data_IF_923454009264
#
_entry.id   IF_923454009264
#
_cell.length_a   1.000
_cell.length_b   1.000
_cell.length_c   1.000
_cell.angle_alpha   90.00
_cell.angle_beta   90.00
_cell.angle_gamma   90.00
#
_symmetry.space_group_name_H-M   'P 1'
#
loop_
_entity.id
_entity.type
_entity.pdbx_description
1 polymer ?
#
# COMPACT_ATOMS: atom_id res chain seq x y z
N UNK A 1 -13.36 -20.03 0.77
CA UNK A 1 -12.81 -18.67 1.21
C UNK A 1 -11.45 -18.00 0.19
N UNK A 2 -11.72 -17.30 -0.48
CA UNK A 2 -10.11 -17.44 -0.79
C UNK A 2 -9.31 -15.98 -0.35
N UNK A 3 -8.18 -15.83 -0.62
CA UNK A 3 -7.14 -15.33 0.60
C UNK A 3 -7.98 -13.89 0.47
N UNK A 4 -8.35 -13.03 -0.83
CA UNK A 4 -8.64 -11.69 -0.34
C UNK A 4 -10.01 -11.61 0.24
N UNK A 5 -10.73 -12.54 0.32
CA UNK A 5 -12.58 -12.94 1.62
C UNK A 5 -11.56 -12.93 2.31
N UNK A 6 -10.60 -13.72 3.10
CA UNK A 6 -10.03 -14.19 4.73
C UNK A 6 -9.48 -12.82 4.83
N UNK A 7 -8.91 -11.94 4.34
CA UNK A 7 -7.95 -10.71 4.46
C UNK A 7 -9.36 -9.45 4.87
N UNK A 8 -10.49 -9.83 4.28
CA UNK A 8 -11.58 -8.46 4.03
C UNK A 8 -12.54 -8.44 5.26
N UNK A 9 -12.21 -10.17 6.18
CA UNK A 9 -13.04 -10.14 7.53
C UNK A 9 -12.12 -10.22 8.70
N UNK A 10 -10.67 -9.91 8.89
CA UNK A 10 -9.86 -9.73 9.80
C UNK A 10 -10.09 -8.16 9.89
N UNK A 11 -10.17 -8.05 11.64
CA UNK A 11 -10.24 -6.84 12.11
C UNK A 11 -9.57 -6.29 12.28
N UNK A 12 -10.14 -4.68 11.30
CA UNK A 12 -9.34 -3.59 11.00
C UNK A 12 -9.23 -3.28 9.49
N UNK A 13 -9.44 -4.45 8.67
CA UNK A 13 -9.11 -4.05 7.58
C UNK A 13 -10.66 -3.38 6.53
N UNK A 14 -9.89 -2.31 5.78
CA UNK A 14 -10.87 -1.57 5.22
C UNK A 14 -10.09 -1.10 3.69
N UNK A 15 -11.46 -1.11 2.79
CA UNK A 15 -10.79 -0.67 1.27
C UNK A 15 -11.50 0.93 0.81
N UNK A 16 -10.43 0.99 0.09
CA UNK A 16 -11.03 1.96 -0.66
C UNK A 16 -10.86 1.87 -2.32
N UNK A 17 -12.02 2.46 -2.45
CA UNK A 17 -11.93 2.32 -4.50
C UNK A 17 -12.11 3.40 -4.96
N UNK A 18 -11.68 3.13 -6.35
CA UNK A 18 -11.80 4.57 -7.38
C UNK A 18 -12.53 3.23 -8.82
N UNK A 19 -13.14 3.70 -9.63
CA UNK A 19 -13.32 3.01 -10.50
C UNK A 19 -12.04 2.24 -11.20
N UNK A 20 -11.72 0.91 -11.47
CA UNK A 20 -10.68 0.43 -11.82
C UNK A 20 -9.69 0.00 -10.77
N UNK A 21 -9.40 0.82 -9.70
CA UNK A 21 -8.85 0.62 -8.37
C UNK A 21 -8.97 0.53 -7.43
N UNK A 22 -8.29 0.06 -6.50
CA UNK A 22 -8.25 0.20 -5.24
C UNK A 22 -7.23 -0.43 -4.32
N UNK A 23 -7.58 0.34 -3.08
CA UNK A 23 -5.98 0.16 -1.69
C UNK A 23 -6.78 -0.57 -0.73
N UNK A 24 -6.40 -1.38 -0.04
CA UNK A 24 -6.57 -2.04 1.29
C UNK A 24 -5.50 -2.15 2.19
N UNK A 25 -5.86 -1.60 3.42
CA UNK A 25 -5.45 -1.45 4.24
C UNK A 25 -5.94 -2.47 5.53
N UNK A 26 -5.02 -2.29 7.13
CA UNK A 26 -5.31 -2.98 7.98
C UNK A 26 -5.11 -1.87 8.78
N UNK A 27 -5.92 -1.27 10.17
CA UNK A 27 -6.33 -0.62 10.90
C UNK A 27 -5.40 -1.43 12.27
N UNK A 28 -3.95 -1.35 12.86
CA UNK A 28 -4.21 -2.28 14.42
C UNK A 28 -3.45 -0.96 15.24
N UNK A 29 -4.26 -0.79 15.94
CA UNK A 29 -4.40 0.27 17.14
C UNK A 29 -4.62 1.65 16.15
N UNK A 30 -3.25 2.52 16.30
CA UNK A 30 -3.44 3.37 15.04
C UNK A 30 -2.13 3.46 14.35
N UNK A 31 -1.84 2.57 14.11
CA UNK A 31 -1.32 2.29 12.81
C UNK A 31 -1.91 1.84 11.67
N UNK A 32 -1.89 1.93 10.12
CA UNK A 32 -2.45 1.55 9.21
C UNK A 32 -1.45 0.81 8.34
N UNK A 33 -1.60 -0.55 8.54
CA UNK A 33 -0.29 -1.29 6.99
C UNK A 33 -1.12 -1.46 6.10
N UNK A 34 -0.69 -0.89 5.17
CA UNK A 34 -1.18 -0.99 3.00
C UNK A 34 -0.80 -2.76 2.97
N UNK A 35 -1.59 -2.95 2.48
CA UNK A 35 -1.63 -4.32 1.99
C UNK A 35 -1.49 -4.83 0.60
N UNK A 36 -2.54 -3.56 0.25
CA UNK A 36 -2.34 -4.21 -1.35
C UNK A 36 -3.01 -2.75 -2.62
N UNK A 37 -2.20 -2.05 -2.97
CA UNK A 37 -2.87 -1.63 -4.13
C UNK A 37 -3.24 -2.11 -5.41
N UNK A 38 -3.97 -1.93 -6.32
CA UNK A 38 -4.44 -3.04 -7.63
C UNK A 38 -5.36 -2.23 -8.86
N UNK A 39 -4.82 -1.82 -9.57
CA UNK A 39 -5.96 -1.63 -10.60
C UNK A 39 -5.49 -2.60 -11.82
N UNK A 40 -6.88 -2.64 -12.43
CA UNK A 40 -7.36 -3.05 -13.75
C UNK A 40 -6.16 -3.22 -14.34
N UNK A 41 -6.48 -4.04 -15.37
CA UNK A 41 -5.29 -4.37 -16.83
C UNK A 41 -5.74 -2.96 -17.79
N UNK A 42 -4.65 -2.22 -17.86
CA UNK A 42 -5.09 -1.09 -19.17
C UNK A 42 -5.73 0.32 -18.15
N UNK A 43 -5.99 0.24 -16.51
CA UNK A 43 -6.28 1.52 -15.94
C UNK A 43 -4.96 2.06 -15.16
N UNK A 44 -3.76 1.36 -15.12
CA UNK A 44 -2.56 1.25 -15.13
C UNK A 44 -1.79 2.77 -15.99
N UNK A 45 -1.10 3.79 -14.44
CA UNK A 45 -0.37 5.11 -15.25
C UNK A 45 -1.56 5.90 -15.62
N UNK A 46 -2.88 6.09 -15.02
CA UNK A 46 -4.02 7.05 -15.43
C UNK A 46 -4.49 7.64 -14.25
N UNK A 47 -3.00 7.93 -13.04
CA UNK A 47 -3.41 8.79 -11.50
C UNK A 47 -4.19 7.87 -10.57
N UNK A 48 -5.20 6.33 -11.29
CA UNK A 48 -6.12 5.67 -9.88
C UNK A 48 -5.51 5.45 -8.57
N UNK A 49 -4.65 4.97 -8.89
CA UNK A 49 -3.63 3.99 -7.77
C UNK A 49 -3.59 4.91 -6.67
N UNK A 50 -3.05 6.24 -6.97
CA UNK A 50 -2.70 7.68 -6.55
C UNK A 50 -4.47 8.10 -5.74
N UNK A 51 -5.10 8.06 -6.46
CA UNK A 51 -6.61 8.30 -6.03
C UNK A 51 -7.38 7.30 -5.06
N UNK A 52 -7.04 6.01 -5.55
CA UNK A 52 -7.30 4.69 -4.79
C UNK A 52 -6.53 4.93 -3.39
N UNK A 53 -5.24 5.62 -3.40
CA UNK A 53 -4.58 5.91 -1.96
C UNK A 53 -4.74 6.68 -1.55
N UNK A 54 -5.17 8.48 -1.80
CA UNK A 54 -5.34 9.06 -1.21
C UNK A 54 -6.89 9.18 -0.62
N UNK A 55 -7.83 8.23 -1.24
CA UNK A 55 -8.91 7.62 -0.60
C UNK A 55 -8.67 6.76 0.59
N UNK A 56 -7.72 5.73 0.64
CA UNK A 56 -7.25 5.23 1.78
C UNK A 56 -6.79 5.96 2.42
N UNK A 57 -5.57 6.89 2.39
CA UNK A 57 -5.53 7.70 3.33
C UNK A 57 -6.48 8.57 4.27
N UNK A 58 -7.36 9.10 3.59
CA UNK A 58 -8.48 9.87 4.29
C UNK A 58 -9.44 8.96 5.13
N UNK A 59 -9.96 7.99 4.59
CA UNK A 59 -10.44 6.81 5.55
C UNK A 59 -9.69 5.82 6.76
N UNK A 60 -7.92 5.75 6.13
CA UNK A 60 -7.47 5.64 7.71
C UNK A 60 -7.19 6.50 8.44
N UNK A 61 -7.30 8.17 8.22
CA UNK A 61 -7.42 9.04 9.33
C UNK A 61 -8.42 9.16 10.00
N UNK A 62 -9.53 8.94 9.03
CA UNK A 62 -11.00 8.80 9.99
C UNK A 62 -11.36 7.80 10.69
N UNK A 63 -10.77 6.97 10.42
CA UNK A 63 -11.37 4.90 11.28
C UNK A 63 -10.00 5.82 13.09
N UNK A 64 -9.47 6.69 13.25
CA UNK A 64 -8.25 7.07 13.99
C UNK A 64 -6.62 6.24 14.27
N UNK A 65 -6.63 6.39 12.48
CA UNK A 65 -5.27 6.08 12.48
C UNK A 65 -4.34 7.19 11.94
N UNK A 66 -2.68 7.06 12.85
CA UNK A 66 -1.59 8.28 12.90
C UNK A 66 -1.08 8.17 12.18
N UNK A 67 -0.61 6.70 11.92
CA UNK A 67 0.56 6.55 10.43
C UNK A 67 -0.28 5.54 9.41
N UNK A 68 0.56 5.48 8.07
CA UNK A 68 0.35 4.61 7.10
C UNK A 68 1.86 4.33 6.73
N UNK A 69 1.91 3.32 6.72
CA UNK A 69 3.20 2.48 6.62
C UNK A 69 3.16 1.40 5.16
N UNK A 70 3.97 0.85 4.23
CA UNK A 70 4.03 -0.14 3.54
C UNK A 70 5.44 -0.29 3.18
N UNK A 71 5.30 -1.83 2.92
CA UNK A 71 6.66 -2.11 2.12
C UNK A 71 6.33 -2.80 0.75
N UNK A 72 7.81 -1.95 -0.28
CA UNK A 72 7.79 -1.84 -1.71
C UNK A 72 9.15 -2.35 -2.14
N UNK A 73 9.22 -3.01 -3.04
CA UNK A 73 10.39 -4.18 -4.02
C UNK A 73 11.20 -2.54 -4.23
N UNK A 74 12.61 -3.32 -4.01
CA UNK A 74 13.20 -1.34 -4.28
C UNK A 74 13.31 -1.27 -6.03
N UNK A 75 13.28 -2.08 -6.54
CA UNK A 75 13.25 -1.91 -8.20
C UNK A 75 11.97 -1.53 -8.80
N UNK A 76 10.64 -1.14 -8.01
CA UNK A 76 9.33 -1.25 -8.31
C UNK A 76 9.28 0.56 -8.80
N UNK A 77 10.18 1.34 -9.65
CA UNK A 77 10.01 2.19 -9.69
C UNK A 77 8.83 2.68 -9.95
N UNK A 78 7.91 2.61 -10.30
CA UNK A 78 6.37 2.74 -10.53
C UNK A 78 5.98 3.52 -9.20
N UNK A 79 6.05 2.24 -8.27
CA UNK A 79 5.33 2.31 -7.50
C UNK A 79 6.43 3.55 -6.28
N UNK A 80 7.55 3.14 -6.10
CA UNK A 80 8.51 4.63 -5.76
C UNK A 80 8.31 5.58 -5.94
N UNK A 81 7.53 6.23 -7.05
CA UNK A 81 7.39 7.41 -7.69
C UNK A 81 5.79 7.79 -7.13
N UNK A 82 5.17 6.68 -6.62
CA UNK A 82 3.92 6.88 -6.42
C UNK A 82 4.03 7.51 -5.24
N UNK A 83 4.34 6.79 -4.36
CA UNK A 83 4.36 6.49 -2.89
C UNK A 83 5.48 8.02 -2.07
N UNK A 84 6.66 8.35 -3.14
CA UNK A 84 7.21 9.97 -2.70
C UNK A 84 6.23 10.69 -3.34
N UNK A 85 4.99 10.51 -4.20
CA UNK A 85 4.45 11.68 -5.10
C UNK A 85 3.29 12.22 -3.86
N UNK A 86 3.27 11.32 -2.94
CA UNK A 86 2.26 11.11 -1.41
C UNK A 86 2.67 11.47 -0.59
N UNK A 87 3.90 12.07 -0.03
CA UNK A 87 4.62 12.39 1.28
C UNK A 87 5.32 11.25 1.49
N UNK A 88 5.27 10.07 1.51
CA UNK A 88 5.85 8.72 2.12
C UNK A 88 7.47 9.45 1.81
N UNK A 89 7.98 8.45 3.72
CA UNK A 89 9.05 8.45 3.47
C UNK A 89 9.81 7.71 3.81
N UNK A 90 11.13 6.95 3.25
CA UNK A 90 11.61 6.06 3.53
C UNK A 90 12.29 5.80 5.07
N UNK A 91 11.51 4.65 5.83
CA UNK A 91 12.21 4.99 7.32
C UNK A 91 12.83 3.43 7.30
N UNK A 92 12.95 2.20 6.79
CA UNK A 92 13.57 0.98 6.65
C UNK A 92 13.85 0.56 5.36
N UNK A 93 14.53 -0.75 5.35
CA UNK A 93 14.88 -1.28 4.48
C UNK A 93 14.90 -3.01 4.92
N UNK A 94 14.95 -4.00 4.14
CA UNK A 94 15.02 -5.26 4.56
C UNK A 94 16.16 -5.82 3.09
N UNK A 95 17.31 -6.26 3.48
CA UNK A 95 17.74 -6.53 2.39
C UNK A 95 17.51 -7.86 1.65
N UNK A 96 17.87 -7.83 0.42
CA UNK A 96 16.94 -9.10 -0.42
C UNK A 96 15.65 -10.13 0.13
N UNK A 97 14.78 -9.11 0.60
CA UNK A 97 13.91 -10.20 1.53
C UNK A 97 13.11 -10.21 0.14
N UNK A 98 12.82 -9.56 -0.97
CA UNK A 98 11.98 -10.34 -1.58
C UNK A 98 12.52 -11.07 -2.72
N UNK A 99 11.78 -12.71 -2.95
CA UNK A 99 13.01 -13.48 -4.16
C UNK A 99 12.22 -13.32 -5.31
N UNK A 100 12.94 -13.42 -6.55
CA UNK A 100 11.57 -13.74 -7.51
C UNK A 100 12.04 -14.66 -8.52
N UNK A 101 10.79 -14.99 -9.29
CA UNK A 101 10.90 -16.29 -10.14
C UNK A 101 12.16 -16.88 -10.82
N UNK A 102 12.68 -15.48 -11.04
CA UNK A 102 14.11 -16.07 -11.95
C UNK A 102 15.22 -16.19 -10.45
N UNK A 103 15.07 -16.12 -9.69
CA UNK A 103 15.72 -16.63 -8.37
C UNK A 103 16.92 -15.60 -7.97
N UNK A 104 16.56 -14.52 -8.81
CA UNK A 104 17.15 -13.21 -8.18
C UNK A 104 16.50 -12.79 -6.75
N UNK A 105 17.26 -11.72 -5.98
CA UNK A 105 16.58 -11.19 -4.87
C UNK A 105 16.76 -9.77 -4.90
N UNK A 106 16.00 -9.38 -4.53
CA UNK A 106 15.97 -7.55 -4.12
C UNK A 106 15.41 -6.97 -2.84
N UNK A 107 15.84 -6.32 -2.47
CA UNK A 107 15.40 -5.28 -1.50
C UNK A 107 14.58 -5.16 -0.96
N UNK A 108 13.56 -4.58 0.34
CA UNK A 108 12.31 -4.10 0.28
C UNK A 108 12.98 -2.91 0.92
N UNK A 109 11.88 -2.27 0.93
CA UNK A 109 11.87 -0.57 1.21
C UNK A 109 10.16 -0.42 2.35
N UNK A 110 11.09 0.01 3.03
CA UNK A 110 9.99 0.80 4.16
C UNK A 110 9.60 2.21 4.16
N UNK A 111 8.32 2.35 3.70
CA UNK A 111 7.81 3.74 3.73
C UNK A 111 6.97 4.10 4.38
N UNK A 112 6.66 5.20 5.22
CA UNK A 112 5.91 5.92 6.40
C UNK A 112 5.13 7.20 5.73
N UNK A 113 3.87 7.28 6.20
CA UNK A 113 3.78 8.78 5.55
C UNK A 113 2.76 8.93 7.91
N UNK A 114 2.57 9.88 8.49
CA UNK A 114 2.41 10.64 9.13
C UNK A 114 0.59 11.09 8.88
N UNK A 115 -0.31 10.72 9.42
CA UNK A 115 -1.35 11.27 9.19
C UNK A 115 -2.10 12.42 10.42
N UNK A 116 -2.04 13.30 10.04
CA UNK A 116 -2.77 14.40 10.86
C UNK A 116 -4.11 14.24 11.35
#
# INVERSE_FOLDING_TARGET
MDEFQRLMVQPGVHMSAVPDCFALGRLVLDEVEILTVACASGAQRQGLARRAMLALIDASADLGGRSIFLEVAADNAPALGLYKSLDFEQVGRRNQYYQRRDGTKCDALIFRKLLS
#
